data_IF_686851098239
#
_entry.id   IF_686851098239
#
_cell.length_a   1.000
_cell.length_b   1.000
_cell.length_c   1.000
_cell.angle_alpha   90.00
_cell.angle_beta   90.00
_cell.angle_gamma   90.00
#
_symmetry.space_group_name_H-M   'P 1'
#
loop_
_entity.id
_entity.type
_entity.pdbx_description
1 polymer ?
#
# COMPACT_ATOMS: atom_id res chain seq x y z
N UNK A 1 10.30 10.21 8.39
CA UNK A 1 10.05 11.50 8.50
C UNK A 1 10.41 12.42 9.61
N UNK A 2 10.72 11.84 11.01
CA UNK A 2 11.05 12.43 12.08
C UNK A 2 12.90 12.57 11.93
N UNK A 3 13.45 11.23 11.60
CA UNK A 3 14.31 11.48 10.98
C UNK A 3 14.77 12.65 9.82
N UNK A 4 14.09 13.23 8.90
CA UNK A 4 14.46 13.93 7.72
C UNK A 4 14.26 15.05 8.50
N UNK A 5 13.22 15.25 9.22
CA UNK A 5 13.04 16.22 9.93
C UNK A 5 14.28 17.06 10.61
N UNK A 6 15.01 15.84 11.63
CA UNK A 6 16.28 16.23 11.88
C UNK A 6 17.06 16.39 11.03
N UNK A 7 17.36 15.91 10.17
CA UNK A 7 18.31 16.26 9.17
C UNK A 7 18.38 17.00 8.50
N UNK A 8 16.97 17.88 8.00
CA UNK A 8 16.69 19.20 7.76
C UNK A 8 17.24 20.33 8.79
N UNK A 9 16.80 19.99 10.12
CA UNK A 9 17.04 21.07 10.84
C UNK A 9 19.00 21.30 10.90
N UNK A 10 19.75 20.14 11.05
CA UNK A 10 21.10 20.25 11.22
C UNK A 10 21.95 20.13 9.75
N UNK A 11 21.84 19.94 8.78
CA UNK A 11 22.78 20.00 7.53
C UNK A 11 21.71 20.53 6.31
N UNK A 12 20.82 20.76 6.97
CA UNK A 12 19.78 21.39 5.73
C UNK A 12 19.42 20.41 4.28
N UNK A 13 18.70 21.14 3.49
CA UNK A 13 17.72 20.27 2.73
C UNK A 13 18.56 19.25 1.50
N UNK A 14 19.48 19.89 1.14
CA UNK A 14 20.25 19.34 0.18
C UNK A 14 21.21 18.39 0.79
N UNK A 15 22.00 18.16 1.87
CA UNK A 15 22.48 17.36 2.27
C UNK A 15 21.92 16.29 2.81
N UNK A 16 20.57 16.53 3.29
CA UNK A 16 19.33 15.58 3.71
C UNK A 16 19.21 14.76 3.03
N UNK A 17 18.93 15.12 1.44
CA UNK A 17 18.51 14.38 0.25
C UNK A 17 19.35 13.52 0.41
N UNK A 18 21.11 13.60 -0.16
CA UNK A 18 21.91 13.10 -0.21
C UNK A 18 22.09 11.95 0.45
N UNK A 19 22.03 12.11 2.03
CA UNK A 19 21.90 11.18 2.91
C UNK A 19 21.09 10.43 2.97
N UNK A 20 20.01 10.47 2.87
CA UNK A 20 18.82 9.88 2.69
C UNK A 20 18.66 8.85 1.57
N UNK A 21 19.47 9.42 0.08
CA UNK A 21 19.26 8.53 -0.69
C UNK A 21 20.49 7.36 -0.61
N UNK A 22 21.37 7.92 -0.36
CA UNK A 22 22.63 6.78 -0.01
C UNK A 22 22.49 5.69 1.07
N UNK A 23 21.51 6.15 2.15
CA UNK A 23 21.05 5.37 3.21
C UNK A 23 20.05 4.28 3.04
N UNK A 24 19.39 4.76 1.77
CA UNK A 24 18.22 3.93 1.09
C UNK A 24 18.87 2.95 -0.23
N UNK A 25 19.93 3.29 -0.84
CA UNK A 25 20.69 2.37 -1.81
C UNK A 25 21.60 1.76 -0.54
N UNK A 26 22.18 2.24 0.61
CA UNK A 26 22.71 0.87 0.89
C UNK A 26 22.30 -0.59 1.59
N UNK A 27 20.62 0.24 1.97
CA UNK A 27 19.85 -0.60 2.28
C UNK A 27 19.37 -1.46 1.29
N UNK A 28 18.48 -0.89 0.14
CA UNK A 28 17.76 -1.51 -0.37
C UNK A 28 18.49 -2.47 -1.43
N UNK A 29 19.88 -2.09 -1.90
CA UNK A 29 20.48 -2.39 -2.94
C UNK A 29 20.69 -4.18 -2.40
N UNK A 30 21.87 -4.01 -1.06
CA UNK A 30 22.25 -5.44 -0.77
C UNK A 30 21.49 -6.61 -0.57
N UNK A 31 19.87 -5.73 0.63
CA UNK A 31 18.86 -6.42 0.46
C UNK A 31 18.15 -7.25 -0.53
N UNK A 32 17.81 -6.38 -1.55
CA UNK A 32 17.64 -7.03 -3.06
C UNK A 32 18.46 -7.82 -3.56
N UNK A 33 19.64 -7.44 -3.47
CA UNK A 33 20.40 -8.76 -4.38
C UNK A 33 20.82 -10.05 -3.34
N UNK A 34 20.53 -9.94 -2.01
CA UNK A 34 21.04 -11.50 -1.75
C UNK A 34 19.23 -11.98 -1.12
N UNK A 35 17.95 -11.41 -1.24
CA UNK A 35 16.81 -12.16 -1.12
C UNK A 35 16.01 -11.99 -2.23
N UNK A 36 16.39 -10.88 -3.09
CA UNK A 36 15.38 -11.35 -4.02
C UNK A 36 15.48 -12.63 -5.65
N UNK A 37 14.64 -13.32 -5.56
CA UNK A 37 15.06 -14.16 -6.94
C UNK A 37 14.15 -13.88 -7.81
N UNK A 38 14.41 -14.17 -8.84
CA UNK A 38 13.76 -13.56 -10.77
C UNK A 38 12.55 -15.27 -10.40
N UNK A 39 12.95 -16.44 -10.11
CA UNK A 39 11.87 -16.78 -10.10
C UNK A 39 11.40 -17.78 -8.84
N UNK A 40 10.69 -18.66 -8.23
CA UNK A 40 10.39 -19.39 -7.21
C UNK A 40 10.82 -20.87 -8.05
N UNK A 41 11.08 -20.72 -9.18
CA UNK A 41 12.10 -22.55 -9.87
C UNK A 41 12.93 -22.14 -9.37
N UNK A 42 13.71 -21.03 -9.23
CA UNK A 42 15.41 -20.87 -9.14
C UNK A 42 15.46 -21.47 -7.33
N UNK A 43 14.42 -21.76 -6.36
CA UNK A 43 14.48 -22.21 -4.90
C UNK A 43 13.93 -24.12 -4.91
N UNK A 44 13.76 -24.24 -6.50
CA UNK A 44 12.94 -25.56 -6.36
C UNK A 44 11.40 -25.61 -5.97
N UNK A 45 10.62 -24.38 -5.60
CA UNK A 45 9.50 -24.18 -5.44
C UNK A 45 8.68 -23.91 -6.67
N UNK A 46 7.04 -24.60 -7.09
CA UNK A 46 6.48 -24.61 -7.98
C UNK A 46 5.65 -23.61 -7.76
N UNK A 47 4.96 -22.81 -8.81
CA UNK A 47 3.92 -22.10 -8.65
C UNK A 47 2.76 -22.72 -7.95
N UNK A 48 1.93 -21.89 -7.05
CA UNK A 48 0.97 -22.50 -5.97
C UNK A 48 1.38 -23.57 -5.05
N UNK A 49 2.92 -23.70 -4.54
CA UNK A 49 3.41 -24.78 -3.54
C UNK A 49 3.13 -25.92 -3.78
N UNK A 50 2.78 -26.64 -5.31
CA UNK A 50 2.70 -27.83 -5.10
C UNK A 50 3.85 -29.04 -5.55
N UNK A 51 4.44 -29.37 -4.61
CA UNK A 51 5.84 -30.37 -4.96
C UNK A 51 5.65 -30.87 -6.56
N UNK A 52 7.08 -31.08 -7.60
CA UNK A 52 6.98 -32.13 -8.32
C UNK A 52 6.39 -33.34 -8.24
N UNK A 53 5.92 -33.29 -8.83
CA UNK A 53 5.04 -35.60 -8.68
C UNK A 53 6.60 -35.65 -9.46
N UNK A 54 7.25 -36.42 -9.22
CA UNK A 54 8.35 -37.09 -9.83
C UNK A 54 7.31 -37.94 -11.23
N UNK A 55 7.80 -37.47 -12.11
CA UNK A 55 6.93 -38.62 -13.00
C UNK A 55 7.77 -39.98 -13.54
N UNK A 56 7.12 -40.55 -12.63
CA UNK A 56 7.02 -42.35 -12.81
C UNK A 56 6.21 -42.51 -13.30
N UNK A 57 6.48 -43.02 -15.06
CA UNK A 57 5.92 -44.44 -16.06
C UNK A 57 4.68 -43.30 -16.71
N UNK A 58 4.74 -42.92 -17.65
CA UNK A 58 3.78 -42.49 -18.35
C UNK A 58 1.85 -43.08 -18.08
N UNK A 59 1.35 -42.38 -17.66
CA UNK A 59 0.02 -41.88 -17.84
C UNK A 59 -0.05 -40.37 -17.36
N UNK A 60 -0.74 -40.24 -18.74
CA UNK A 60 -1.38 -38.58 -18.09
C UNK A 60 -2.12 -38.21 -16.91
N UNK A 61 -1.73 -38.19 -15.73
CA UNK A 61 -2.55 -37.52 -14.73
C UNK A 61 -4.14 -36.59 -15.63
N UNK A 62 -5.28 -37.01 -15.30
CA UNK A 62 -5.86 -35.55 -15.48
C UNK A 62 -5.72 -34.34 -14.81
N UNK A 63 -5.07 -33.72 -15.58
CA UNK A 63 -5.50 -31.91 -14.99
C UNK A 63 -6.77 -31.70 -14.63
N UNK A 64 -6.88 -31.70 -13.13
CA UNK A 64 -8.41 -31.27 -13.08
C UNK A 64 -8.99 -29.66 -13.65
N UNK A 65 -10.02 -29.61 -13.65
CA UNK A 65 -10.76 -28.80 -14.53
C UNK A 65 -9.80 -27.46 -14.79
N UNK A 66 -8.88 -27.20 -15.26
CA UNK A 66 -8.44 -25.91 -15.58
C UNK A 66 -9.27 -25.03 -15.52
N UNK A 67 -9.44 -24.06 -14.59
CA UNK A 67 -10.64 -22.48 -14.84
C UNK A 67 -10.09 -21.97 -15.88
N UNK A 68 -10.80 -22.31 -16.81
CA UNK A 68 -10.95 -21.61 -18.32
C UNK A 68 -10.11 -20.38 -17.57
N UNK A 69 -8.88 -20.00 -17.68
CA UNK A 69 -8.87 -18.10 -17.43
C UNK A 69 -9.59 -17.34 -18.63
N UNK A 70 -10.59 -16.93 -18.37
CA UNK A 70 -11.05 -15.95 -19.56
C UNK A 70 -9.88 -14.97 -19.85
N UNK A 71 -9.37 -15.08 -20.96
CA UNK A 71 -8.30 -13.82 -21.42
C UNK A 71 -8.41 -13.00 -22.35
N UNK A 72 -9.10 -12.00 -20.84
CA UNK A 72 -10.16 -10.47 -21.38
C UNK A 72 -8.93 -9.55 -22.34
N UNK A 73 -9.18 -9.16 -23.98
CA UNK A 73 -8.57 -8.29 -24.21
C UNK A 73 -8.72 -6.75 -23.80
N UNK A 74 -8.01 -6.14 -23.60
CA UNK A 74 -7.84 -4.86 -23.34
C UNK A 74 -9.01 -4.09 -24.11
N UNK A 75 -9.17 -4.54 -25.40
CA UNK A 75 -10.90 -3.59 -25.95
C UNK A 75 -11.94 -4.53 -25.04
N UNK A 76 -11.82 -5.49 -24.58
CA UNK A 76 -13.25 -6.29 -24.32
C UNK A 76 -12.96 -5.70 -22.90
N UNK A 77 -12.57 -5.37 -22.22
CA UNK A 77 -12.19 -4.64 -21.08
C UNK A 77 -12.83 -3.39 -20.47
N UNK A 78 -12.26 -2.55 -21.60
CA UNK A 78 -12.77 -1.31 -21.70
C UNK A 78 -13.81 -1.32 -22.16
N UNK A 79 -15.08 -2.13 -22.77
CA UNK A 79 -16.06 -2.04 -23.04
C UNK A 79 -17.23 -2.56 -21.65
N UNK A 80 -16.33 -2.71 -20.62
CA UNK A 80 -17.35 -3.04 -19.45
C UNK A 80 -17.48 -1.84 -18.54
N UNK A 81 -18.74 -1.70 -18.07
CA UNK A 81 -19.26 -0.59 -17.34
C UNK A 81 -18.37 -0.86 -16.32
N UNK A 82 -18.11 -2.06 -15.57
CA UNK A 82 -17.52 -2.84 -14.39
C UNK A 82 -16.19 -1.66 -14.23
N UNK A 83 -14.79 -2.22 -15.45
CA UNK A 83 -13.70 -1.17 -15.55
C UNK A 83 -13.69 -0.21 -15.44
N UNK A 84 -14.40 0.90 -15.61
CA UNK A 84 -14.68 2.33 -15.80
C UNK A 84 -15.69 2.48 -14.71
N UNK A 85 -16.17 2.40 -13.78
CA UNK A 85 -16.89 2.46 -12.40
C UNK A 85 -15.56 1.96 -11.64
N UNK A 86 -14.49 0.90 -11.76
CA UNK A 86 -13.12 1.09 -10.86
C UNK A 86 -12.50 1.55 -11.37
N UNK A 87 -12.38 2.13 -12.26
CA UNK A 87 -10.80 3.39 -12.97
C UNK A 87 -11.65 4.98 -12.22
N UNK A 88 -12.91 4.91 -12.12
CA UNK A 88 -13.43 6.21 -11.55
C UNK A 88 -13.31 5.96 -10.06
N UNK A 89 -13.40 4.82 -9.79
CA UNK A 89 -13.04 5.07 -7.89
C UNK A 89 -11.66 5.42 -7.63
N UNK A 90 -11.14 4.40 -8.34
CA UNK A 90 -9.20 4.90 -7.78
C UNK A 90 -8.97 5.95 -7.88
N UNK A 91 -9.11 6.01 -8.99
CA UNK A 91 -8.52 8.07 -9.57
C UNK A 91 -9.08 8.89 -8.97
N UNK A 92 -10.67 8.72 -8.45
CA UNK A 92 -11.16 9.61 -7.03
C UNK A 92 -10.53 9.35 -5.91
N UNK A 93 -10.44 7.96 -5.08
CA UNK A 93 -9.63 7.72 -4.31
C UNK A 93 -8.06 8.23 -4.14
N UNK A 94 -7.41 8.05 -5.30
CA UNK A 94 -6.03 8.56 -5.91
C UNK A 94 -5.87 9.71 -5.65
N UNK A 95 -6.91 10.60 -6.31
CA UNK A 95 -7.03 12.27 -6.32
C UNK A 95 -7.09 12.32 -4.80
N UNK A 96 -8.32 12.22 -4.22
CA UNK A 96 -8.17 12.52 -2.65
C UNK A 96 -6.78 12.23 -1.87
N UNK A 97 -6.33 10.69 -1.80
CA UNK A 97 -4.88 10.37 -1.04
C UNK A 97 -4.37 11.21 -1.30
N UNK A 98 -3.78 11.79 -2.90
CA UNK A 98 -2.33 12.50 -3.40
C UNK A 98 -2.61 14.07 -2.80
N UNK A 99 -3.97 14.14 -2.88
CA UNK A 99 -4.34 16.15 -2.49
C UNK A 99 -3.68 15.95 -1.23
N UNK A 100 -4.56 15.03 -0.45
CA UNK A 100 -4.19 15.16 1.04
C UNK A 100 -2.45 15.33 1.58
N UNK A 101 -2.46 14.04 0.63
CA UNK A 101 -0.84 13.91 1.39
C UNK A 101 0.09 15.08 1.08
N UNK A 102 -0.19 15.61 0.52
CA UNK A 102 0.55 16.74 -0.06
C UNK A 102 0.01 18.03 0.69
N UNK A 103 -1.23 18.32 0.55
CA UNK A 103 -1.47 19.99 1.82
C UNK A 103 -1.69 19.54 3.23
N UNK A 104 -1.60 18.22 3.54
CA UNK A 104 -1.77 17.85 5.34
C UNK A 104 -0.76 18.44 6.00
N UNK A 105 0.73 17.99 5.88
CA UNK A 105 2.23 18.68 6.95
C UNK A 105 1.58 20.53 6.62
N UNK A 106 1.61 21.25 5.51
CA UNK A 106 1.32 22.70 5.31
C UNK A 106 -0.03 22.85 6.70
N UNK A 107 -0.98 22.11 6.13
CA UNK A 107 -2.13 22.40 6.79
C UNK A 107 -1.88 22.44 8.71
N UNK A 108 -1.42 21.66 9.04
CA UNK A 108 -0.84 21.11 10.50
C UNK A 108 0.44 22.53 10.99
N UNK A 109 1.24 23.11 10.24
CA UNK A 109 2.09 23.79 10.27
C UNK A 109 1.16 25.24 10.33
N UNK A 110 0.54 25.54 9.50
CA UNK A 110 -0.32 26.48 9.35
C UNK A 110 -1.40 26.71 10.32
N UNK A 111 -1.52 26.08 11.07
CA UNK A 111 -2.53 25.83 11.83
C UNK A 111 -1.77 26.16 13.61
N UNK A 112 -0.32 26.41 13.20
CA UNK A 112 0.23 26.25 14.55
C UNK A 112 1.03 25.26 15.37
N UNK A 113 0.76 24.18 14.56
CA UNK A 113 1.49 22.83 15.27
C UNK A 113 2.92 22.96 15.05
N UNK A 114 3.73 22.22 15.72
CA UNK A 114 5.17 22.13 15.66
C UNK A 114 5.63 21.30 14.82
N UNK A 115 6.37 21.11 13.96
CA UNK A 115 7.07 20.61 12.43
C UNK A 115 7.74 19.14 13.24
N UNK A 116 8.28 19.43 14.50
CA UNK A 116 8.65 17.68 14.82
C UNK A 116 7.08 17.27 15.06
N UNK A 117 6.43 17.53 16.18
CA UNK A 117 5.37 16.64 15.80
C UNK A 117 4.37 16.85 15.01
N UNK A 118 4.52 17.34 14.09
CA UNK A 118 3.29 17.09 13.11
C UNK A 118 4.37 15.83 12.14
N UNK A 119 5.42 15.94 12.36
CA UNK A 119 6.50 14.97 11.85
C UNK A 119 6.51 13.04 12.36
N UNK A 120 6.08 13.34 13.41
CA UNK A 120 5.68 12.14 14.22
C UNK A 120 4.22 11.75 14.02
N UNK A 121 3.56 12.01 13.84
CA UNK A 121 2.27 12.13 13.20
C UNK A 121 2.31 11.27 12.06
N UNK A 122 3.05 11.76 11.19
CA UNK A 122 3.18 11.26 9.87
C UNK A 122 4.09 10.20 10.10
N UNK A 123 5.11 9.57 10.94
CA UNK A 123 5.30 8.65 11.59
C UNK A 123 4.50 7.34 11.92
N UNK A 124 3.33 7.79 12.60
CA UNK A 124 2.17 6.74 13.06
C UNK A 124 1.76 6.72 11.83
N UNK A 125 1.23 7.63 10.91
CA UNK A 125 0.65 7.02 9.58
C UNK A 125 1.47 6.02 8.64
N UNK A 126 2.66 6.19 8.58
CA UNK A 126 3.67 4.84 7.95
C UNK A 126 3.61 3.79 9.03
N UNK A 127 3.61 3.76 10.12
CA UNK A 127 3.32 2.87 10.42
C UNK A 127 2.34 2.14 10.80
N UNK A 128 0.89 2.59 10.70
CA UNK A 128 -0.13 2.00 10.68
C UNK A 128 -0.42 1.35 9.47
N UNK A 129 0.03 2.53 8.08
CA UNK A 129 -0.07 1.82 6.96
C UNK A 129 0.70 0.50 6.74
N UNK A 130 1.67 0.25 7.44
CA UNK A 130 2.35 -1.05 7.09
C UNK A 130 2.02 -1.85 7.73
N UNK A 131 1.56 -2.47 9.06
CA UNK A 131 0.68 -2.67 10.00
C UNK A 131 -0.72 -3.40 9.52
N UNK A 132 -1.18 -2.44 8.60
CA UNK A 132 -2.87 -2.89 7.91
C UNK A 132 -2.47 -3.50 6.83
N UNK A 133 -1.41 -3.00 6.10
CA UNK A 133 -1.24 -3.85 4.84
C UNK A 133 -0.32 -5.67 5.15
N UNK A 134 0.16 -5.68 6.20
CA UNK A 134 0.05 -7.16 6.39
C UNK A 134 -0.89 -7.78 6.88
N UNK A 135 -2.04 -7.03 7.96
CA UNK A 135 -3.32 -7.51 8.59
C UNK A 135 -4.40 -7.47 7.92
N UNK A 136 -4.56 -6.47 6.49
CA UNK A 136 -5.59 -6.52 5.20
C UNK A 136 -5.24 -7.90 4.59
N UNK A 137 -3.81 -8.27 4.35
CA UNK A 137 -3.57 -9.35 4.01
C UNK A 137 -4.16 -10.86 4.44
N UNK A 138 -4.15 -10.75 5.36
CA UNK A 138 -4.37 -11.96 6.21
C UNK A 138 -6.11 -11.65 6.63
N UNK A 139 -6.79 -10.28 6.40
CA UNK A 139 -8.21 -10.57 6.08
C UNK A 139 -8.85 -10.75 4.61
N UNK A 140 -8.15 -10.36 3.90
CA UNK A 140 -8.44 -10.63 2.23
C UNK A 140 -8.62 -12.49 2.52
N UNK A 141 -8.31 -13.28 3.13
CA UNK A 141 -8.32 -14.96 3.37
C UNK A 141 -9.80 -15.29 3.33
N UNK A 142 -10.40 -14.06 4.52
CA UNK A 142 -11.50 -14.42 5.52
C UNK A 142 -12.56 -13.33 5.16
N UNK A 143 -12.14 -12.60 4.72
CA UNK A 143 -13.55 -10.86 4.16
C UNK A 143 -13.24 -10.97 3.13
N UNK A 144 -14.57 -10.78 2.30
CA UNK A 144 -15.26 -10.14 0.88
C UNK A 144 -13.82 -9.15 1.00
N UNK A 145 -13.11 -9.04 -0.21
CA UNK A 145 -12.37 -7.63 -0.62
C UNK A 145 -12.99 -6.30 -0.68
N UNK A 146 -14.90 -6.32 -1.07
CA UNK A 146 -15.44 -5.18 -1.08
C UNK A 146 -15.74 -4.82 0.51
N UNK A 147 -15.56 -5.20 1.53
CA UNK A 147 -16.08 -5.00 2.64
C UNK A 147 -14.33 -3.95 2.90
N UNK A 148 -13.31 -4.77 3.04
CA UNK A 148 -11.75 -4.19 2.92
C UNK A 148 -12.09 -2.79 2.22
N UNK A 149 -12.11 -2.80 0.62
CA UNK A 149 -12.40 -1.66 0.01
C UNK A 149 -12.85 -0.56 0.98
N UNK A 150 -14.43 -0.69 1.13
CA UNK A 150 -15.82 0.08 1.66
C UNK A 150 -15.23 0.60 3.08
N UNK A 151 -14.24 -0.40 3.79
CA UNK A 151 -13.45 0.02 5.13
C UNK A 151 -12.09 0.98 4.84
N UNK A 152 -11.92 1.21 3.83
CA UNK A 152 -10.58 1.62 3.57
C UNK A 152 -10.75 3.00 2.95
N UNK A 153 -11.78 3.22 2.01
CA UNK A 153 -12.56 3.87 1.50
C UNK A 153 -13.22 4.92 2.90
N UNK A 154 -13.85 4.49 3.51
CA UNK A 154 -14.90 5.48 4.45
C UNK A 154 -13.76 5.76 5.98
N UNK A 155 -12.52 4.97 6.00
CA UNK A 155 -11.67 5.38 7.13
C UNK A 155 -10.63 6.45 6.32
N UNK A 156 -10.54 6.67 5.56
CA UNK A 156 -10.00 7.74 4.74
C UNK A 156 -10.78 8.81 4.70
N UNK A 157 -12.01 9.00 4.16
CA UNK A 157 -12.99 10.39 4.16
C UNK A 157 -12.82 10.50 5.92
N UNK A 158 -13.30 9.82 7.28
CA UNK A 158 -13.16 9.81 8.37
C UNK A 158 -11.82 10.47 8.71
N UNK A 159 -10.88 10.18 8.49
CA UNK A 159 -9.13 10.68 8.88
C UNK A 159 -8.94 12.42 8.13
N UNK A 160 -10.01 12.25 7.04
CA UNK A 160 -9.87 13.75 6.49
C UNK A 160 -11.20 14.41 7.22
N UNK A 161 -12.30 13.88 7.78
CA UNK A 161 -13.03 14.90 8.48
C UNK A 161 -12.27 15.17 9.88
N UNK A 162 -11.79 14.33 10.32
CA UNK A 162 -11.25 14.42 11.81
C UNK A 162 -9.94 15.39 11.87
N UNK A 163 -9.58 15.26 10.84
CA UNK A 163 -8.13 16.51 10.13
C UNK A 163 -8.67 17.76 9.84
N UNK A 164 -9.91 17.63 9.43
CA UNK A 164 -10.50 19.23 9.66
C UNK A 164 -11.11 19.86 10.75
N UNK A 165 -11.74 18.92 11.00
CA UNK A 165 -12.36 19.63 12.82
C UNK A 165 -11.70 19.86 13.71
N UNK A 166 -10.43 19.03 14.05
CA UNK A 166 -9.66 18.96 14.88
C UNK A 166 -8.89 20.13 14.92
N UNK A 167 -8.28 20.55 16.11
CA UNK A 167 -7.25 21.34 16.89
C UNK A 167 -6.54 21.36 17.81
N UNK A 168 -6.34 20.00 18.19
CA UNK A 168 -5.67 19.25 19.05
C UNK A 168 -4.57 18.33 18.55
N UNK A 169 -3.04 17.79 19.19
CA UNK A 169 -2.79 16.97 19.06
C UNK A 169 -3.14 15.38 18.83
N UNK A 170 -4.57 15.35 19.72
CA UNK A 170 -5.22 13.98 19.22
C UNK A 170 -5.68 13.74 18.19
N UNK A 171 -6.33 15.04 17.59
CA UNK A 171 -6.86 14.81 16.29
C UNK A 171 -5.79 14.89 15.13
N UNK A 172 -4.64 15.14 15.17
CA UNK A 172 -3.29 14.99 14.78
C UNK A 172 -2.95 13.64 14.11
N UNK A 173 -2.60 12.99 16.04
CA UNK A 173 -2.06 11.45 15.84
C UNK A 173 -3.16 10.69 15.26
N UNK A 174 -4.33 10.60 15.50
CA UNK A 174 -5.65 9.87 15.31
C UNK A 174 -6.15 9.92 14.06
N UNK A 175 -6.00 11.55 13.71
CA UNK A 175 -6.62 11.57 12.04
C UNK A 175 -5.06 10.91 10.94
N UNK A 176 -3.82 10.93 11.57
CA UNK A 176 -2.45 10.01 10.99
C UNK A 176 -2.70 9.15 11.06
N UNK A 177 -3.00 8.45 11.95
CA UNK A 177 -3.04 6.61 11.98
C UNK A 177 -4.13 6.47 11.38
N UNK A 178 -5.56 6.67 11.37
CA UNK A 178 -6.58 6.41 10.47
C UNK A 178 -6.11 6.52 9.06
N UNK A 179 -5.31 7.64 8.70
CA UNK A 179 -5.44 7.68 7.32
C UNK A 179 -4.43 6.83 6.75
N UNK A 180 -3.08 6.67 7.26
CA UNK A 180 -2.35 5.62 7.25
C UNK A 180 -2.87 3.93 7.16
N UNK A 181 -3.83 3.21 8.45
CA UNK A 181 -4.04 2.35 8.60
C UNK A 181 -5.65 1.96 7.18
N UNK A 182 -5.98 3.24 6.24
CA UNK A 182 -6.86 3.07 5.51
C UNK A 182 -6.18 3.02 4.20
N UNK A 183 -4.69 3.95 3.97
CA UNK A 183 -4.04 3.48 3.24
C UNK A 183 -3.34 1.84 2.99
N UNK A 184 -2.79 1.32 3.85
CA UNK A 184 -2.45 0.20 4.39
C UNK A 184 -3.26 -0.90 3.46
N UNK A 185 -4.48 -1.31 4.44
CA UNK A 185 -5.76 -1.46 3.85
C UNK A 185 -5.89 -1.66 2.40
N UNK A 186 -5.94 -0.38 1.61
CA UNK A 186 -6.13 0.33 0.09
C UNK A 186 -4.94 -0.45 -0.96
N UNK A 187 -3.64 -0.60 -0.20
CA UNK A 187 -3.01 -1.39 -1.74
C UNK A 187 -2.91 -2.45 -1.65
N UNK A 188 -3.86 -3.49 -0.72
CA UNK A 188 -4.06 -4.95 -0.56
C UNK A 188 -5.59 -5.07 -1.87
N UNK A 189 -6.44 -3.71 -1.57
CA UNK A 189 -7.82 -3.79 -2.48
C UNK A 189 -7.38 -4.00 -4.10
N UNK A 190 -5.86 -2.48 -4.28
CA UNK A 190 -5.66 -2.85 -5.66
C UNK A 190 -5.70 -4.19 -6.36
N UNK A 191 -4.56 -4.66 -5.46
CA UNK A 191 -4.17 -6.33 -6.50
C UNK A 191 -4.98 -6.87 -6.09
N UNK A 192 -5.95 -7.34 -5.34
CA UNK A 192 -6.97 -8.01 -5.46
C UNK A 192 -8.39 -8.08 -6.56
N UNK A 193 -8.81 -6.85 -6.40
CA UNK A 193 -9.58 -6.51 -7.89
C UNK A 193 -9.42 -6.63 -8.90
N UNK A 194 -7.63 -6.55 -9.54
CA UNK A 194 -7.54 -6.59 -10.36
C UNK A 194 -7.04 -8.54 -11.26
N UNK A 195 -6.89 -9.09 -9.88
CA UNK A 195 -6.69 -10.80 -10.08
C UNK A 195 -8.14 -11.41 -10.57
N UNK A 196 -9.19 -10.72 -10.31
CA UNK A 196 -10.29 -11.65 -10.09
C UNK A 196 -11.16 -11.06 -11.46
#
# INVERSE_FOLDING_TARGET
LPITQLLLNHIGWRSAWVVMAVVFMALSIPLSAVFLRRQPEDMGLEVDGKRPVPARGGTTAPSGPATEETSWTVREAFRTATMWKLLLAFALAGLAQGGTSVHRIPYWIENGFDAQIVSFSFAGDASGAAIMALFAGWMADRVPIRVIAVGSFTGLAVAMGLALIGRNEYFLFSSGILFGLSVGAGMIVHSYIFAE
#
